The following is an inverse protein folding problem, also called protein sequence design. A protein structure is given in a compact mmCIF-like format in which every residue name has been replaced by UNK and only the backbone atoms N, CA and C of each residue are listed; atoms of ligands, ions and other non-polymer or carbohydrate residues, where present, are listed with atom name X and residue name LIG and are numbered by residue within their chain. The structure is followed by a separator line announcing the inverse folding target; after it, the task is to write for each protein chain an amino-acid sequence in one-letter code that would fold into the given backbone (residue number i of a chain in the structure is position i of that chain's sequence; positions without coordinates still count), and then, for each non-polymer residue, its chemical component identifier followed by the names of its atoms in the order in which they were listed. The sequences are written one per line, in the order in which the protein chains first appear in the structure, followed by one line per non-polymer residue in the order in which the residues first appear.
data_IF_353048279509
#
_entry.id   IF_353048279509
#
_cell.length_a   1.000
_cell.length_b   1.000
_cell.length_c   1.000
_cell.angle_alpha   90.00
_cell.angle_beta   90.00
_cell.angle_gamma   90.00
#
_symmetry.space_group_name_H-M   'P 1'
#
loop_
_entity.id
_entity.type
_entity.pdbx_description
1 polymer ?
#
# COMPACT_ATOMS: atom_id res chain seq x y z
N UNK A 1 -5.59 30.57 9.58
CA UNK A 1 -4.62 29.80 9.20
C UNK A 1 -4.51 29.27 7.80
N UNK A 2 -3.14 29.41 6.78
CA UNK A 2 -3.25 29.17 5.58
C UNK A 2 -2.50 27.39 5.74
N UNK A 3 -2.99 26.44 5.15
CA UNK A 3 -2.68 25.67 4.88
C UNK A 3 -1.56 24.79 3.06
N UNK A 4 -0.79 24.32 3.28
CA UNK A 4 0.01 24.00 2.32
C UNK A 4 -0.43 23.15 1.40
N UNK A 5 -1.78 22.30 2.15
CA UNK A 5 -1.97 21.15 0.70
C UNK A 5 -3.76 21.44 1.51
N UNK A 6 -4.56 20.58 -0.03
CA UNK A 6 -5.67 21.00 0.44
C UNK A 6 -6.28 19.22 0.82
N UNK A 7 -5.52 18.06 0.50
CA UNK A 7 -5.53 17.08 1.19
C UNK A 7 -4.17 16.54 1.53
N UNK A 8 -4.31 15.34 2.69
CA UNK A 8 -3.12 14.94 3.22
C UNK A 8 -3.78 13.28 2.97
N UNK A 9 -2.78 12.46 2.71
CA UNK A 9 -2.95 10.94 2.23
C UNK A 9 -1.94 10.11 3.42
N UNK A 10 -2.33 9.66 4.45
CA UNK A 10 -1.33 9.28 5.22
C UNK A 10 -1.29 7.77 4.81
N UNK A 11 -0.22 7.09 4.11
CA UNK A 11 0.59 5.98 4.11
C UNK A 11 0.44 6.27 2.60
N UNK A 12 1.47 5.35 1.83
CA UNK A 12 1.97 5.77 0.44
C UNK A 12 1.58 4.27 -0.55
N UNK A 13 1.06 3.42 0.00
CA UNK A 13 0.87 1.75 -0.55
C UNK A 13 -0.21 2.34 -1.72
N UNK A 14 -1.06 0.95 -1.68
CA UNK A 14 -1.86 1.10 -3.41
C UNK A 14 -2.93 2.12 -3.18
N UNK A 15 -3.86 1.76 -1.89
CA UNK A 15 -4.71 2.73 -1.99
C UNK A 15 -4.29 4.34 -2.14
N UNK A 16 -3.53 5.05 -0.79
CA UNK A 16 -2.95 5.77 -0.93
C UNK A 16 -2.23 6.42 -2.31
N UNK A 17 -1.45 5.69 -3.05
CA UNK A 17 -0.86 6.08 -4.20
C UNK A 17 -2.44 6.64 -5.05
N UNK A 18 -3.56 5.98 -5.49
CA UNK A 18 -4.33 5.71 -6.23
C UNK A 18 -5.06 7.27 -6.02
N UNK A 19 -5.42 7.36 -4.75
CA UNK A 19 -5.40 8.78 -4.37
C UNK A 19 -5.61 9.98 -4.28
N UNK A 20 -3.88 9.61 -3.86
CA UNK A 20 -3.59 11.09 -4.22
C UNK A 20 -3.06 11.08 -6.33
N UNK A 21 -2.97 10.27 -6.53
CA UNK A 21 -3.23 10.16 -8.45
C UNK A 21 -4.56 10.97 -8.71
N UNK A 22 -5.71 10.26 -8.22
CA UNK A 22 -6.91 10.65 -8.33
C UNK A 22 -7.31 12.03 -8.12
N UNK A 23 -6.42 12.55 -6.76
CA UNK A 23 -6.93 13.85 -6.07
C UNK A 23 -6.39 14.86 -6.95
N UNK A 24 -4.84 14.66 -7.40
CA UNK A 24 -4.12 14.99 -8.19
C UNK A 24 -4.42 15.78 -9.57
N UNK A 25 -4.79 14.80 -10.38
CA UNK A 25 -6.17 14.70 -11.92
C UNK A 25 -7.17 15.94 -11.54
N UNK A 26 -7.77 15.87 -10.05
CA UNK A 26 -8.88 16.84 -10.08
C UNK A 26 -8.24 17.97 -9.86
N UNK A 27 -7.33 18.40 -9.18
CA UNK A 27 -6.32 19.92 -9.44
C UNK A 27 -6.37 20.01 -7.90
N UNK A 28 -6.22 18.85 -6.56
CA UNK A 28 -6.08 19.44 -5.81
C UNK A 28 -4.41 19.40 -5.36
N UNK A 29 -4.11 20.05 -4.53
CA UNK A 29 -2.50 20.18 -3.52
C UNK A 29 -2.90 19.23 -2.88
N UNK A 30 -1.82 17.78 -3.28
CA UNK A 30 -1.81 16.41 -2.48
C UNK A 30 -0.82 16.67 -1.60
N UNK A 31 -0.38 16.51 -0.12
CA UNK A 31 0.60 16.06 0.37
C UNK A 31 0.72 14.58 0.76
N UNK A 32 2.05 13.83 0.73
CA UNK A 32 1.32 12.26 0.99
C UNK A 32 2.45 11.90 2.47
N UNK A 33 2.27 11.79 3.04
CA UNK A 33 2.95 10.79 4.38
C UNK A 33 3.45 10.04 4.72
N UNK A 34 4.34 9.19 4.74
CA UNK A 34 4.65 7.82 4.77
C UNK A 34 5.95 7.84 5.71
N UNK A 35 5.55 6.43 6.46
CA UNK A 35 6.61 6.30 7.77
C UNK A 35 7.98 6.02 7.43
N UNK A 36 8.20 4.61 6.42
CA UNK A 36 9.23 5.04 5.85
C UNK A 36 9.73 5.80 4.76
N UNK A 37 11.48 5.42 4.34
CA UNK A 37 11.66 5.91 3.72
C UNK A 37 11.27 5.95 1.89
N UNK A 38 11.74 6.92 1.23
CA UNK A 38 12.13 6.65 -0.10
C UNK A 38 13.28 5.64 -0.53
N UNK A 39 13.06 4.94 -1.42
CA UNK A 39 14.00 3.46 -1.71
C UNK A 39 14.35 4.02 -2.79
N UNK A 40 15.44 4.26 -3.30
CA UNK A 40 16.03 3.93 -5.26
C UNK A 40 16.26 2.43 -5.65
N UNK A 41 16.43 1.94 -6.18
CA UNK A 41 16.34 0.96 -7.05
C UNK A 41 17.71 0.19 -6.35
N UNK A 42 18.98 0.52 -6.45
CA UNK A 42 20.00 0.23 -5.80
C UNK A 42 20.17 -0.04 -4.34
N UNK A 43 19.55 0.78 -4.11
CA UNK A 43 19.44 0.50 -2.07
C UNK A 43 18.41 -0.58 -1.71
N UNK A 44 17.37 -1.33 -2.91
CA UNK A 44 16.64 -2.04 -2.11
C UNK A 44 17.02 -3.58 -1.97
N UNK A 45 17.07 -4.26 -1.17
CA UNK A 45 17.84 -5.52 -0.32
C UNK A 45 17.58 -6.38 -1.73
N UNK A 46 18.82 -6.86 -2.25
CA UNK A 46 19.03 -7.79 -3.60
C UNK A 46 18.44 -9.30 -2.34
N UNK A 47 18.59 -9.62 -1.80
CA UNK A 47 18.17 -10.86 -0.87
C UNK A 47 17.41 -10.39 0.53
N UNK A 48 17.01 -11.22 1.18
CA UNK A 48 16.13 -11.25 2.68
C UNK A 48 16.91 -11.12 3.80
N UNK A 49 17.55 -12.13 3.33
CA UNK A 49 19.06 -12.40 4.40
C UNK A 49 19.85 -11.34 5.09
N UNK A 50 19.78 -10.54 3.99
CA UNK A 50 20.21 -8.80 4.43
C UNK A 50 19.31 -8.00 5.50
N UNK A 51 19.39 -8.98 6.67
CA UNK A 51 18.18 -8.14 7.63
C UNK A 51 17.95 -7.17 7.87
N UNK A 52 19.03 -6.33 8.54
CA UNK A 52 19.31 -4.71 8.21
C UNK A 52 18.92 -3.82 7.91
N UNK A 53 18.99 -3.79 6.33
CA UNK A 53 18.06 -3.60 5.09
C UNK A 53 16.96 -3.75 4.56
N UNK A 54 16.63 -5.17 5.20
CA UNK A 54 15.07 -5.89 4.63
C UNK A 54 14.19 -5.63 5.62
N UNK A 55 14.50 -5.97 7.64
CA UNK A 55 13.72 -5.17 8.05
C UNK A 55 13.18 -4.39 8.59
N UNK A 56 12.37 -3.41 9.14
CA UNK A 56 11.88 -2.54 9.73
C UNK A 56 11.58 -2.54 11.13
N UNK A 57 13.00 -2.42 11.78
CA UNK A 57 12.98 -2.53 13.45
C UNK A 57 13.76 -1.13 13.86
N UNK A 58 13.12 0.01 14.28
CA UNK A 58 13.97 0.76 14.65
C UNK A 58 14.51 1.23 15.98
N UNK A 59 13.73 -0.06 16.50
CA UNK A 59 14.71 -0.73 17.78
C UNK A 59 15.72 -1.47 17.87
N UNK A 60 16.14 -2.33 16.79
CA UNK A 60 17.42 -2.59 16.58
C UNK A 60 18.25 -1.85 15.91
N UNK A 61 18.19 -0.55 14.93
CA UNK A 61 18.54 0.06 14.00
C UNK A 61 18.50 -0.57 12.71
N UNK A 62 17.89 -1.04 12.73
CA UNK A 62 16.67 -1.90 11.29
C UNK A 62 15.81 -0.83 10.54
N UNK A 63 16.30 -0.92 9.36
CA UNK A 63 15.43 0.26 8.61
C UNK A 63 15.01 -0.05 7.37
N UNK A 64 15.01 -1.37 6.83
CA UNK A 64 14.43 -2.12 5.76
C UNK A 64 13.07 -1.77 5.17
N UNK A 65 12.86 -2.26 4.15
CA UNK A 65 10.92 -2.29 3.51
C UNK A 65 9.65 -3.20 3.87
N UNK A 66 10.39 -3.98 5.02
CA UNK A 66 9.37 -4.98 5.60
C UNK A 66 9.46 -4.82 6.94
N UNK A 67 7.85 -4.70 7.58
CA UNK A 67 7.57 -5.13 9.14
C UNK A 67 6.96 -5.93 9.46
N UNK A 68 7.38 -6.83 10.19
CA UNK A 68 7.22 -7.95 10.99
C UNK A 68 6.03 -7.17 12.12
N UNK A 69 4.87 -7.59 12.42
CA UNK A 69 3.87 -7.64 13.71
C UNK A 69 3.41 -8.82 14.25
N UNK A 70 3.76 -9.34 15.31
CA UNK A 70 3.76 -10.33 15.92
C UNK A 70 2.16 -10.24 16.61
N UNK A 71 1.05 -10.73 16.44
CA UNK A 71 -0.15 -11.05 17.73
C UNK A 71 0.18 -12.26 18.32
N UNK A 72 -0.83 -12.26 18.78
CA UNK A 72 -1.08 -13.55 19.74
C UNK A 72 -1.12 -14.66 19.23
N UNK A 73 -1.56 -14.94 17.83
CA UNK A 73 -1.60 -16.16 17.05
C UNK A 73 -1.89 -15.92 15.38
N UNK A 74 -1.22 -14.35 14.98
CA UNK A 74 -0.99 -14.30 13.50
C UNK A 74 0.11 -13.18 13.66
N UNK A 75 0.98 -13.47 12.41
CA UNK A 75 2.43 -12.89 12.28
C UNK A 75 1.64 -12.08 10.87
N UNK A 76 1.67 -10.77 10.99
CA UNK A 76 1.27 -10.28 9.59
C UNK A 76 2.89 -9.23 9.43
N UNK A 77 2.99 -9.47 8.02
CA UNK A 77 4.23 -8.65 6.97
C UNK A 77 3.66 -7.69 6.36
N UNK A 78 3.91 -6.50 6.44
CA UNK A 78 3.64 -5.18 6.00
C UNK A 78 4.35 -4.47 5.41
N UNK A 79 4.69 -3.88 4.32
CA UNK A 79 5.58 -2.65 3.69
C UNK A 79 5.77 -1.32 4.27
N UNK A 80 7.47 -1.06 4.57
CA UNK A 80 7.35 0.27 5.25
C UNK A 80 8.27 1.00 4.15
N UNK A 81 8.18 1.87 3.58
CA UNK A 81 8.42 3.10 2.98
C UNK A 81 8.14 3.61 1.59
N UNK A 82 8.38 4.48 0.73
CA UNK A 82 7.19 5.14 -0.14
C UNK A 82 7.23 4.19 -1.46
N UNK A 83 5.67 3.63 -1.59
CA UNK A 83 5.16 2.84 -1.93
C UNK A 83 4.22 1.44 -1.12
N UNK A 84 4.31 1.39 0.62
CA UNK A 84 4.21 0.90 1.07
C UNK A 84 4.26 -0.73 0.65
N UNK A 85 3.34 -1.39 0.66
CA UNK A 85 2.98 -2.74 0.42
C UNK A 85 3.94 -3.18 -0.71
N UNK A 86 3.88 -2.19 -1.84
CA UNK A 86 4.23 -2.87 -3.40
C UNK A 86 5.54 -2.92 -3.00
N UNK A 87 6.35 -2.52 -1.96
CA UNK A 87 8.17 -3.09 -2.22
C UNK A 87 8.56 -4.06 -1.48
N UNK A 88 7.37 -5.10 -1.12
CA UNK A 88 7.48 -6.21 -0.70
C UNK A 88 6.80 -7.43 -1.30
N UNK A 89 5.70 -6.53 -2.29
CA UNK A 89 4.88 -7.45 -2.76
C UNK A 89 5.62 -8.38 -3.85
N UNK A 90 4.80 -9.88 -4.01
CA UNK A 90 4.84 -10.58 -5.10
C UNK A 90 4.63 -10.73 -6.81
N UNK A 91 4.49 -9.35 -6.38
CA UNK A 91 3.83 -8.79 -8.13
C UNK A 91 2.57 -9.96 -8.60
N UNK A 92 2.01 -10.14 -7.78
CA UNK A 92 0.30 -11.07 -8.10
C UNK A 92 -0.64 -10.74 -8.73
N UNK A 93 -1.12 -10.15 -9.40
CA UNK A 93 -2.26 -8.98 -10.37
C UNK A 93 -3.24 -10.48 -10.76
N UNK A 94 -4.07 -10.62 -9.72
CA UNK A 94 -5.39 -11.67 -9.86
C UNK A 94 -6.61 -10.30 -9.77
N UNK A 95 -7.11 -10.75 -10.54
CA UNK A 95 -9.00 -10.14 -10.16
C UNK A 95 -9.53 -11.45 -9.04
N UNK A 96 -10.11 -10.83 -8.20
CA UNK A 96 -11.55 -11.96 -7.90
C UNK A 96 -12.24 -12.41 -8.60
N UNK A 97 -12.23 -13.88 -7.69
CA UNK A 97 -13.03 -15.17 -8.31
C UNK A 97 -14.77 -14.39 -7.79
N UNK A 98 -15.96 -15.30 -8.66
CA UNK A 98 -17.35 -15.18 -8.64
C UNK A 98 -17.80 -15.05 -6.83
N UNK A 99 -16.93 -15.78 -6.33
CA UNK A 99 -17.04 -16.10 -4.76
C UNK A 99 -17.18 -14.66 -4.04
N UNK A 100 -15.71 -14.07 -4.47
CA UNK A 100 -15.96 -12.62 -4.08
C UNK A 100 -17.28 -11.78 -4.24
N UNK A 101 -17.61 -11.30 -5.80
CA UNK A 101 -18.52 -11.08 -5.89
C UNK A 101 -19.71 -11.07 -5.06
N UNK A 102 -20.10 -12.52 -5.22
CA UNK A 102 -20.88 -12.91 -4.68
C UNK A 102 -21.29 -13.24 -3.01
N UNK A 103 -20.41 -13.13 -2.39
CA UNK A 103 -20.20 -12.96 -0.92
C UNK A 103 -21.11 -12.21 -0.01
N UNK A 104 -22.12 -13.17 0.91
CA UNK A 104 -23.46 -12.31 1.71
C UNK A 104 -22.84 -11.28 2.55
N UNK A 105 -22.19 -11.45 2.81
CA UNK A 105 -21.36 -9.81 3.72
C UNK A 105 -21.37 -8.52 3.00
N UNK A 106 -21.91 -8.65 1.63
CA UNK A 106 -21.46 -7.36 0.48
C UNK A 106 -22.19 -7.13 -0.26
N UNK A 107 -22.47 -8.28 -0.61
CA UNK A 107 -23.52 -8.34 -2.27
C UNK A 107 -24.65 -7.73 -2.29
N UNK A 108 -25.72 -7.27 -1.49
CA UNK A 108 -26.47 -6.85 -0.91
C UNK A 108 -26.22 -5.24 -1.45
N UNK A 109 -25.00 -4.65 -1.08
CA UNK A 109 -24.91 -3.65 -1.62
C UNK A 109 -24.94 -2.70 -2.98
N UNK A 110 -24.32 -3.70 -3.90
CA UNK A 110 -24.20 -2.83 -5.70
C UNK A 110 -23.80 -4.62 -6.14
N UNK A 111 -24.20 -4.69 -7.66
CA UNK A 111 -23.50 -5.69 -8.16
C UNK A 111 -21.70 -5.42 -8.62
N UNK A 112 -21.40 -5.84 -7.24
CA UNK A 112 -19.53 -5.70 -7.44
C UNK A 112 -18.70 -6.21 -8.50
N UNK A 113 -19.44 -6.52 -9.67
CA UNK A 113 -18.74 -7.21 -10.38
C UNK A 113 -18.72 -6.43 -11.20
N UNK A 114 -20.02 -5.39 -11.72
CA UNK A 114 -20.19 -4.75 -12.66
C UNK A 114 -19.40 -3.19 -12.38
N UNK A 115 -19.66 -3.04 -11.10
CA UNK A 115 -18.86 -1.77 -10.71
C UNK A 115 -17.76 -1.51 -10.82
N UNK A 116 -16.99 -2.75 -10.15
CA UNK A 116 -15.48 -2.70 -10.22
C UNK A 116 -14.75 -3.33 -11.57
N UNK A 117 -15.82 -3.52 -12.69
CA UNK A 117 -14.97 -3.86 -13.99
C UNK A 117 -14.43 -2.27 -14.71
N UNK A 118 -14.94 -1.48 -14.53
CA UNK A 118 -14.13 -0.52 -15.48
C UNK A 118 -12.34 0.21 -14.59
N UNK A 119 -12.50 -0.62 -13.35
CA UNK A 119 -11.72 -0.50 -12.30
C UNK A 119 -10.50 -1.48 -12.56
N UNK A 120 -10.73 -2.77 -13.21
CA UNK A 120 -9.86 -3.33 -12.85
C UNK A 120 -8.91 -3.13 -14.30
N UNK A 121 -9.80 -2.96 -15.46
CA UNK A 121 -9.12 -2.58 -16.92
C UNK A 121 -8.41 -1.57 -17.08
N UNK A 122 -8.60 -0.46 -15.82
CA UNK A 122 -7.49 0.66 -15.65
C UNK A 122 -6.73 0.11 -14.88
N UNK A 123 -6.36 -0.45 -14.04
CA UNK A 123 -5.49 -0.63 -12.91
C UNK A 123 -4.49 -1.52 -13.45
#
# INVERSE_FOLDING_TARGET
MAHDYDVLVVGSGFGGSVTALRLTEKGYRVGVMEAGRRFSDDELPETSWRLRRYLWAPWARCFGIMRITLLKDVLITSGVGVGGGSLVYANTLYEPLENFYADPQWSSITDWRDELASHYVQA
#
